data_IF_322111234295
#
_entry.id   IF_322111234295
#
_cell.length_a   1.000
_cell.length_b   1.000
_cell.length_c   1.000
_cell.angle_alpha   90.00
_cell.angle_beta   90.00
_cell.angle_gamma   90.00
#
_symmetry.space_group_name_H-M   'P 1'
#
loop_
_entity.id
_entity.type
_entity.pdbx_description
1 polymer ?
#
# COMPACT_ATOMS: atom_id res chain seq x y z
N UNK A 1 58.88 11.31 26.94
CA UNK A 1 58.93 10.94 28.23
C UNK A 1 58.27 11.28 29.37
N UNK A 2 57.56 10.39 29.56
CA UNK A 2 56.14 10.69 30.92
C UNK A 2 56.20 12.02 31.79
N UNK A 3 55.09 12.82 32.16
CA UNK A 3 54.11 12.38 33.04
C UNK A 3 52.84 13.09 32.96
N UNK A 4 52.12 11.85 33.64
CA UNK A 4 50.64 12.30 33.26
C UNK A 4 49.91 13.48 34.72
N UNK A 5 49.32 14.30 34.32
CA UNK A 5 48.37 14.86 35.89
C UNK A 5 47.00 15.08 35.00
N UNK A 6 46.09 14.57 35.58
CA UNK A 6 44.72 15.56 36.27
C UNK A 6 43.46 14.48 36.58
N UNK A 7 43.65 13.77 37.84
CA UNK A 7 42.39 13.39 38.13
C UNK A 7 42.22 13.85 39.62
N UNK A 8 40.93 14.83 39.70
CA UNK A 8 39.87 15.08 40.62
C UNK A 8 40.58 17.02 41.40
N UNK A 9 39.82 17.24 41.09
CA UNK A 9 39.21 18.10 42.41
C UNK A 9 38.07 18.57 41.94
N UNK A 10 37.05 18.13 43.07
CA UNK A 10 35.65 18.08 43.11
C UNK A 10 35.12 19.79 44.17
N UNK A 11 33.83 20.03 43.57
CA UNK A 11 32.58 20.63 44.96
C UNK A 11 32.70 21.66 44.31
N UNK A 12 31.21 22.74 43.90
CA UNK A 12 29.87 22.51 44.69
C UNK A 12 29.13 23.62 44.28
N UNK A 13 27.75 23.08 43.31
CA UNK A 13 26.90 23.53 43.37
C UNK A 13 25.55 22.98 43.42
N UNK A 14 25.13 23.38 44.46
CA UNK A 14 23.57 22.95 45.02
C UNK A 14 22.78 23.70 44.42
N UNK A 15 22.23 23.09 43.67
CA UNK A 15 20.94 23.73 43.21
C UNK A 15 19.61 22.74 43.33
N UNK A 16 18.92 23.22 44.02
CA UNK A 16 17.77 22.72 44.76
C UNK A 16 16.74 22.66 43.73
N UNK A 17 15.83 21.64 43.23
CA UNK A 17 15.26 21.60 42.28
C UNK A 17 13.44 21.80 42.89
N UNK A 18 12.74 22.66 42.75
CA UNK A 18 11.17 23.17 42.84
C UNK A 18 10.88 22.00 42.44
N UNK A 19 9.89 20.75 42.47
CA UNK A 19 9.17 20.06 41.98
C UNK A 19 8.18 20.12 42.05
N UNK A 20 7.20 21.22 41.33
CA UNK A 20 5.99 21.38 40.93
C UNK A 20 5.31 19.84 40.59
N UNK A 21 4.48 19.43 41.26
CA UNK A 21 3.74 18.39 40.71
C UNK A 21 2.57 18.52 39.75
N UNK A 22 2.93 18.54 38.57
CA UNK A 22 1.86 18.22 37.60
C UNK A 22 1.22 16.83 37.92
N UNK A 23 0.23 16.94 38.25
CA UNK A 23 -0.32 15.97 38.51
C UNK A 23 -1.44 16.00 37.34
N UNK A 24 -1.04 15.06 36.46
CA UNK A 24 -1.64 14.77 35.12
C UNK A 24 -2.84 13.88 35.66
N UNK A 25 -3.63 14.12 35.75
CA UNK A 25 -5.09 12.81 35.77
C UNK A 25 -4.44 11.57 34.74
N UNK A 26 -4.13 10.83 35.35
CA UNK A 26 -4.21 9.29 34.32
C UNK A 26 -5.31 8.78 34.32
N UNK A 27 -5.43 9.51 32.82
CA UNK A 27 -6.71 8.50 32.18
C UNK A 27 -6.45 7.36 32.32
N UNK A 28 -7.31 6.52 33.20
CA UNK A 28 -7.63 4.61 33.62
C UNK A 28 -7.80 4.58 31.53
N UNK A 29 -7.18 4.54 30.26
CA UNK A 29 -7.72 3.55 29.46
C UNK A 29 -8.26 2.75 30.29
N UNK A 30 -9.76 2.49 30.43
CA UNK A 30 -10.26 0.91 30.59
C UNK A 30 -10.56 0.69 29.06
N UNK A 31 -10.02 -0.61 29.17
CA UNK A 31 -10.13 -1.95 28.27
C UNK A 31 -10.82 -1.59 27.41
N UNK A 32 -10.84 -1.15 26.27
CA UNK A 32 -11.64 -0.70 25.52
C UNK A 32 -11.12 -1.71 24.23
N UNK A 33 -11.96 -2.96 24.36
CA UNK A 33 -11.66 -4.11 23.03
C UNK A 33 -13.18 -3.96 22.31
N UNK A 34 -13.03 -3.10 21.24
CA UNK A 34 -13.68 -3.22 19.79
C UNK A 34 -13.60 -4.41 19.62
N UNK A 35 -14.53 -5.05 19.24
CA UNK A 35 -14.28 -6.46 18.15
C UNK A 35 -14.45 -5.87 16.60
N UNK A 36 -14.03 -6.73 15.88
CA UNK A 36 -14.45 -6.75 14.64
C UNK A 36 -15.40 -6.60 14.30
N UNK A 37 -16.12 -5.75 13.42
CA UNK A 37 -17.97 -6.54 13.27
C UNK A 37 -18.30 -7.42 12.20
N UNK A 38 -16.93 -7.47 11.20
CA UNK A 38 -17.39 -8.14 9.89
C UNK A 38 -16.65 -10.01 9.77
N UNK A 39 -16.64 -10.68 10.99
CA UNK A 39 -16.27 -11.88 11.68
C UNK A 39 -17.40 -12.62 11.65
N UNK A 40 -17.83 -13.34 10.65
CA UNK A 40 -17.53 -13.58 8.68
C UNK A 40 -17.65 -11.90 7.74
N UNK A 41 -17.24 -11.76 6.96
CA UNK A 41 -16.91 -11.01 6.53
C UNK A 41 -18.91 -10.86 5.20
N UNK A 42 -19.03 -9.67 5.41
CA UNK A 42 -20.45 -9.46 4.95
C UNK A 42 -20.33 -9.02 3.30
N UNK A 43 -21.25 -10.16 3.17
CA UNK A 43 -21.20 -10.11 1.13
C UNK A 43 -21.49 -9.09 0.63
N UNK A 44 -22.39 -8.33 1.12
CA UNK A 44 -23.21 -7.16 0.75
C UNK A 44 -22.31 -5.74 0.46
N UNK A 45 -21.18 -5.97 0.48
CA UNK A 45 -19.65 -5.19 0.72
C UNK A 45 -19.35 -5.36 -0.47
N UNK A 46 -19.08 -4.93 -1.89
CA UNK A 46 -17.96 -5.61 -2.75
C UNK A 46 -17.00 -4.53 -2.79
N UNK A 47 -15.46 -4.70 -3.22
CA UNK A 47 -14.55 -4.20 -3.40
C UNK A 47 -13.37 -4.58 -2.95
N UNK A 48 -12.02 -4.15 -3.20
CA UNK A 48 -10.73 -4.39 -2.81
C UNK A 48 -10.16 -2.97 -2.75
N UNK A 49 -9.61 -2.82 -2.08
CA UNK A 49 -8.41 -1.97 -1.49
C UNK A 49 -7.21 -1.53 -2.63
N UNK A 50 -7.11 -1.36 -4.21
CA UNK A 50 -6.39 -1.39 -4.73
C UNK A 50 -4.34 -0.95 -4.53
N UNK A 51 -4.76 -0.38 -3.08
CA UNK A 51 -2.82 -0.11 -2.42
C UNK A 51 -2.41 -1.50 -1.42
N UNK A 52 -3.45 -1.80 -0.76
CA UNK A 52 -2.83 -3.16 0.33
C UNK A 52 -3.59 -4.76 0.24
N UNK A 53 -4.68 -4.39 -0.93
CA UNK A 53 -5.20 -5.88 -1.18
C UNK A 53 -6.30 -6.01 -0.13
N UNK A 54 -6.75 -5.48 1.23
CA UNK A 54 -7.61 -5.36 1.49
C UNK A 54 -9.70 -5.70 1.28
N UNK A 55 -10.09 -6.68 1.16
CA UNK A 55 -11.50 -6.20 0.70
C UNK A 55 -12.32 -6.08 1.53
N UNK A 56 -13.04 -5.04 0.62
CA UNK A 56 -14.38 -4.06 1.33
C UNK A 56 -15.83 -5.18 2.55
N UNK A 57 -15.63 -6.42 2.23
CA UNK A 57 -16.61 -6.97 3.00
C UNK A 57 -15.66 -7.36 4.64
N UNK A 58 -14.53 -7.38 4.88
CA UNK A 58 -14.21 -7.22 5.99
C UNK A 58 -13.53 -5.65 6.52
N UNK A 59 -13.49 -4.84 5.74
CA UNK A 59 -13.35 -3.67 6.23
C UNK A 59 -13.44 -2.90 6.12
N UNK A 60 -15.30 -2.84 5.73
CA UNK A 60 -16.07 -1.73 5.01
C UNK A 60 -16.04 -0.65 6.22
N UNK A 61 -16.07 -0.77 8.04
CA UNK A 61 -15.71 0.77 8.99
C UNK A 61 -14.90 1.44 8.86
N UNK A 62 -13.28 1.16 7.83
CA UNK A 62 -12.64 1.85 7.60
C UNK A 62 -12.49 2.43 5.95
N UNK A 63 -13.80 2.24 5.78
CA UNK A 63 -13.46 2.44 4.06
C UNK A 63 -13.53 3.55 3.39
N UNK A 64 -12.90 4.49 2.70
CA UNK A 64 -12.72 5.61 2.17
C UNK A 64 -13.05 5.82 0.76
N UNK A 65 -14.23 6.48 0.36
CA UNK A 65 -14.50 7.24 -1.29
C UNK A 65 -14.06 8.43 -1.33
N UNK A 66 -13.59 8.57 -2.92
CA UNK A 66 -12.85 10.19 -3.55
C UNK A 66 -13.58 9.83 -5.06
N UNK A 67 -13.54 10.86 -5.40
CA UNK A 67 -13.72 11.00 -7.05
C UNK A 67 -12.27 10.60 -7.57
N UNK A 68 -13.05 9.41 -8.65
CA UNK A 68 -12.13 8.72 -9.15
C UNK A 68 -10.48 9.34 -9.98
N UNK A 69 -9.87 8.73 -9.76
CA UNK A 69 -8.44 9.48 -10.16
C UNK A 69 -7.79 8.28 -11.15
N UNK A 70 -7.17 7.88 -12.05
CA UNK A 70 -6.73 6.91 -12.90
C UNK A 70 -7.17 5.75 -12.16
N UNK A 71 -8.46 5.29 -12.61
CA UNK A 71 -8.93 3.84 -11.74
C UNK A 71 -9.38 3.87 -10.52
N UNK A 72 -8.87 4.57 -9.71
CA UNK A 72 -8.87 4.33 -8.49
C UNK A 72 -9.68 5.20 -7.90
N UNK A 73 -10.57 5.17 -6.88
CA UNK A 73 -11.68 5.58 -6.24
C UNK A 73 -12.26 5.19 -4.94
N UNK A 74 -11.30 4.58 -4.08
CA UNK A 74 -11.25 3.82 -3.00
C UNK A 74 -10.18 3.49 -2.52
N UNK A 75 -10.46 3.71 -0.86
CA UNK A 75 -9.02 2.95 -0.02
C UNK A 75 -9.82 2.44 1.16
N UNK A 76 -8.76 1.31 2.00
CA UNK A 76 -9.43 0.80 2.91
C UNK A 76 -9.56 2.26 4.76
N UNK A 77 -8.30 2.67 4.27
CA UNK A 77 -8.16 3.17 5.16
C UNK A 77 -7.44 4.42 5.19
N UNK A 78 -7.19 5.46 6.16
CA UNK A 78 -6.21 6.72 6.13
C UNK A 78 -4.59 6.08 5.83
N UNK A 79 -4.16 5.75 6.16
CA UNK A 79 -2.83 5.05 5.25
C UNK A 79 -2.77 4.72 4.23
N UNK A 80 -3.82 3.88 3.59
CA UNK A 80 -3.77 3.99 2.04
C UNK A 80 -4.06 5.13 1.32
N UNK A 81 -5.13 6.19 1.94
CA UNK A 81 -5.29 7.08 1.31
C UNK A 81 -4.10 8.14 1.11
N UNK A 82 -3.06 8.32 2.23
CA UNK A 82 -1.79 9.13 2.51
C UNK A 82 -0.77 8.35 1.76
N UNK A 83 -1.05 7.04 1.16
CA UNK A 83 -0.04 6.51 0.55
C UNK A 83 -0.19 6.82 -1.09
N UNK A 84 -1.53 6.58 -0.87
CA UNK A 84 -2.14 7.02 -2.67
C UNK A 84 -1.48 8.40 -2.73
N UNK A 85 -2.07 9.04 -1.43
CA UNK A 85 -1.43 11.27 -1.92
C UNK A 85 -0.05 11.19 -2.15
N UNK A 86 0.78 10.03 -1.79
CA UNK A 86 2.03 10.09 -1.82
C UNK A 86 2.66 9.93 -3.35
N UNK A 87 1.99 8.74 -3.38
CA UNK A 87 2.14 7.68 -5.24
C UNK A 87 1.94 9.21 -6.51
N UNK A 88 0.70 9.28 -6.17
CA UNK A 88 0.25 10.06 -7.01
C UNK A 88 0.38 11.92 -6.89
N UNK A 89 1.24 12.23 -6.15
CA UNK A 89 1.35 13.43 -5.64
C UNK A 89 -0.07 14.57 -5.42
N UNK A 90 -1.04 14.15 -5.36
CA UNK A 90 -2.71 14.56 -5.75
C UNK A 90 -3.44 14.83 -4.48
N UNK A 91 -4.00 15.80 -3.77
CA UNK A 91 -5.03 15.26 -3.23
C UNK A 91 -6.47 15.34 -3.83
N UNK A 92 -7.21 14.08 -3.20
CA UNK A 92 -8.80 14.01 -3.83
C UNK A 92 -9.58 14.39 -3.55
N UNK A 93 -10.67 14.72 -4.03
CA UNK A 93 -12.17 15.41 -3.69
C UNK A 93 -13.26 14.62 -3.27
N UNK A 94 -13.98 15.35 -2.93
CA UNK A 94 -15.05 14.17 -2.79
C UNK A 94 -15.19 13.19 -1.72
N UNK A 95 -14.02 13.22 -1.33
CA UNK A 95 -13.66 12.54 0.35
C UNK A 95 -15.37 12.14 1.05
N UNK A 96 -15.47 11.27 0.83
CA UNK A 96 -16.56 10.42 1.84
C UNK A 96 -15.69 9.03 2.81
N UNK A 97 -16.54 9.24 4.08
CA UNK A 97 -16.09 8.43 4.84
C UNK A 97 -16.99 7.50 5.61
N UNK A 98 -16.52 6.06 5.74
CA UNK A 98 -17.57 5.25 6.20
C UNK A 98 -17.41 5.72 8.47
N UNK A 99 -18.71 5.88 8.49
CA UNK A 99 -18.68 5.85 10.35
C UNK A 99 -18.58 4.60 10.62
N UNK A 100 -17.96 4.64 11.63
CA UNK A 100 -17.11 3.42 12.39
C UNK A 100 -18.24 2.39 12.90
N UNK A 101 -18.98 2.40 13.26
CA UNK A 101 -19.98 2.08 14.01
C UNK A 101 -21.80 1.70 12.98
N UNK A 102 -21.43 2.52 12.48
CA UNK A 102 -22.46 2.47 10.79
C UNK A 102 -21.78 2.21 9.63
N UNK A 103 -21.62 0.96 9.61
CA UNK A 103 -20.49 0.70 8.32
C UNK A 103 -21.31 0.72 7.14
N UNK A 104 -22.52 1.13 7.15
CA UNK A 104 -23.38 1.24 5.97
C UNK A 104 -23.64 2.84 5.98
N UNK A 105 -23.24 3.91 6.72
CA UNK A 105 -23.57 5.15 6.09
C UNK A 105 -22.02 5.71 6.00
N UNK A 106 -21.35 6.69 4.85
CA UNK A 106 -20.66 7.36 4.70
C UNK A 106 -21.36 8.76 5.07
N UNK A 107 -20.06 9.84 5.48
CA UNK A 107 -20.00 11.29 5.54
C UNK A 107 -19.08 11.52 4.75
N UNK A 108 -19.46 12.81 4.25
CA UNK A 108 -18.62 14.05 3.99
C UNK A 108 -17.09 14.48 4.49
N UNK A 109 -15.97 14.26 4.36
CA UNK A 109 -15.12 14.45 5.24
C UNK A 109 -14.32 15.73 6.10
N UNK A 110 -15.29 16.77 5.23
CA UNK A 110 -15.45 17.80 6.21
C UNK A 110 -16.27 17.89 7.49
N UNK A 111 -16.99 17.06 7.66
CA UNK A 111 -18.37 16.82 8.14
C UNK A 111 -18.09 16.04 9.66
N UNK A 112 -16.93 15.29 9.13
CA UNK A 112 -16.45 13.68 9.91
C UNK A 112 -15.94 14.18 11.44
N UNK A 113 -16.06 13.57 12.32
CA UNK A 113 -15.05 13.99 13.36
C UNK A 113 -14.14 12.79 13.52
N UNK A 114 -12.95 12.51 14.08
CA UNK A 114 -11.66 11.49 13.26
C UNK A 114 -11.46 11.37 15.08
N UNK A 115 -11.24 10.25 16.19
CA UNK A 115 -10.89 9.64 17.47
C UNK A 115 -9.55 9.14 16.75
N UNK A 116 -8.67 10.16 17.11
CA UNK A 116 -7.16 9.95 16.50
C UNK A 116 -6.15 9.18 17.82
N UNK A 117 -5.29 8.06 17.50
CA UNK A 117 -4.47 7.22 18.57
C UNK A 117 -5.46 6.69 19.98
N UNK A 118 -6.41 6.13 19.79
CA UNK A 118 -7.50 4.93 20.87
C UNK A 118 -6.49 3.76 20.88
N UNK A 119 -6.72 3.50 21.74
CA UNK A 119 -6.46 2.19 22.16
C UNK A 119 -7.37 0.86 21.11
N UNK A 120 -8.59 1.50 20.65
CA UNK A 120 -8.89 0.14 19.77
C UNK A 120 -8.39 0.38 18.66
N UNK A 121 -8.11 -0.76 18.13
CA UNK A 121 -7.28 -0.89 16.81
C UNK A 121 -7.35 -0.45 15.55
N UNK A 122 -6.66 0.43 14.98
CA UNK A 122 -6.65 0.84 14.20
C UNK A 122 -6.29 0.13 12.70
N UNK A 123 -6.46 0.63 11.40
CA UNK A 123 -6.48 -0.25 9.80
C UNK A 123 -5.01 0.59 9.43
N UNK A 124 -4.30 -0.84 9.25
CA UNK A 124 -3.12 -0.64 8.28
C UNK A 124 -1.98 1.05 8.97
N UNK A 125 -2.30 1.23 10.12
CA UNK A 125 -1.52 1.72 11.03
C UNK A 125 -1.64 1.85 12.59
N UNK A 126 -0.33 2.04 13.29
CA UNK A 126 -0.26 1.65 14.91
C UNK A 126 -1.31 3.07 15.01
N UNK A 127 -1.23 4.28 14.76
CA UNK A 127 -2.09 5.19 15.35
C UNK A 127 -3.70 4.58 14.91
N UNK A 128 -4.77 4.85 15.47
CA UNK A 128 -5.90 4.24 15.27
C UNK A 128 -6.49 6.06 14.53
N UNK A 129 -7.47 6.05 13.76
CA UNK A 129 -8.33 7.11 12.94
C UNK A 129 -9.90 7.22 13.27
N UNK A 130 -10.45 7.01 13.90
CA UNK A 130 -11.73 6.64 13.95
C UNK A 130 -13.03 7.58 13.82
N UNK A 131 -13.52 7.10 12.71
CA UNK A 131 -14.33 8.33 11.87
C UNK A 131 -16.01 8.05 12.87
N UNK A 132 -16.19 9.22 13.14
CA UNK A 132 -17.50 9.60 13.92
C UNK A 132 -18.78 10.57 13.17
N UNK A 133 -19.89 11.01 12.72
CA UNK A 133 -20.35 11.58 12.24
C UNK A 133 -20.96 12.72 13.32
N UNK A 134 -21.01 12.42 14.47
CA UNK A 134 -21.28 13.47 15.53
C UNK A 134 -20.62 13.51 16.59
N UNK A 135 -19.77 14.66 17.33
CA UNK A 135 -18.75 15.15 17.96
C UNK A 135 -19.18 14.72 19.38
N UNK A 136 -20.07 14.00 19.70
CA UNK A 136 -20.40 13.87 21.16
C UNK A 136 -20.35 12.45 21.23
N UNK A 137 -20.79 11.56 20.24
CA UNK A 137 -20.08 10.45 19.78
C UNK A 137 -18.85 10.16 19.49
N UNK A 138 -18.07 10.71 18.88
CA UNK A 138 -16.41 10.98 19.34
C UNK A 138 -15.88 11.06 20.69
N UNK A 139 -16.53 11.78 21.70
CA UNK A 139 -16.10 12.39 22.54
C UNK A 139 -16.29 11.63 23.60
N UNK A 140 -17.50 10.61 23.67
CA UNK A 140 -18.21 9.09 24.26
C UNK A 140 -16.92 8.38 24.50
N UNK A 141 -16.63 8.05 22.59
CA UNK A 141 -15.75 6.98 22.25
C UNK A 141 -14.26 7.30 23.13
N UNK A 142 -13.92 8.50 22.61
CA UNK A 142 -12.39 9.35 23.02
C UNK A 142 -12.26 8.90 24.85
N UNK A 143 -12.82 9.47 25.59
CA UNK A 143 -13.19 8.73 27.00
C UNK A 143 -13.52 7.59 27.70
N UNK A 144 -14.11 6.70 26.75
CA UNK A 144 -13.65 5.03 27.01
C UNK A 144 -12.48 4.95 26.56
N UNK A 145 -12.17 4.79 24.93
CA UNK A 145 -10.88 4.20 24.60
C UNK A 145 -9.77 5.41 24.15
N UNK A 146 -10.05 6.69 25.14
CA UNK A 146 -8.52 7.01 24.81
C UNK A 146 -8.73 7.84 23.11
N UNK A 147 -7.64 8.81 23.16
CA UNK A 147 -7.27 9.46 21.82
C UNK A 147 -7.77 11.12 21.91
N UNK A 148 -7.67 12.04 20.88
CA UNK A 148 -7.92 13.04 20.54
C UNK A 148 -8.80 12.87 19.26
N UNK A 149 -10.18 14.03 19.71
CA UNK A 149 -11.19 14.45 18.65
C UNK A 149 -10.22 15.10 17.74
N UNK A 150 -10.25 15.28 16.18
CA UNK A 150 -9.68 16.02 15.48
C UNK A 150 -10.86 16.03 14.61
N UNK A 151 -10.44 16.72 13.53
CA UNK A 151 -11.43 16.55 12.29
C UNK A 151 -9.87 16.14 11.12
N UNK A 152 -11.00 15.74 9.78
CA UNK A 152 -9.81 14.91 8.81
C UNK A 152 -8.82 15.48 8.52
N UNK A 153 -8.64 16.77 7.95
CA UNK A 153 -7.52 17.22 7.76
C UNK A 153 -6.62 17.15 8.66
N UNK A 154 -6.71 17.60 10.23
CA UNK A 154 -5.88 17.03 10.99
C UNK A 154 -5.20 15.60 10.74
N UNK A 155 -6.61 14.48 10.91
CA UNK A 155 -5.96 13.08 10.76
C UNK A 155 -5.24 12.56 9.59
N UNK A 156 -5.68 13.42 8.76
CA UNK A 156 -4.80 13.07 7.58
C UNK A 156 -3.40 13.29 7.11
N UNK A 157 -3.49 14.49 7.87
CA UNK A 157 -2.02 15.39 7.64
C UNK A 157 -0.97 14.20 9.00
N UNK A 158 -1.49 13.28 10.08
CA UNK A 158 -0.93 12.36 10.94
C UNK A 158 -0.50 11.17 10.01
N UNK A 159 -1.66 11.13 9.16
CA UNK A 159 -1.29 9.91 8.30
C UNK A 159 -0.20 10.00 7.52
N UNK A 160 -0.53 10.93 6.84
CA UNK A 160 0.67 11.98 5.71
C UNK A 160 2.34 11.83 6.29
N UNK A 161 2.27 12.12 7.66
CA UNK A 161 3.46 12.62 8.15
C UNK A 161 4.72 10.84 8.47
N UNK A 162 3.74 9.88 8.79
CA UNK A 162 4.02 8.10 9.37
C UNK A 162 3.87 7.44 8.15
N UNK A 163 3.07 8.10 6.52
CA UNK A 163 3.05 6.84 6.00
C UNK A 163 4.33 6.35 5.21
N UNK A 164 5.27 6.98 5.00
CA UNK A 164 6.49 6.08 4.55
C UNK A 164 7.30 5.64 5.25
N UNK A 165 7.15 5.45 6.68
CA UNK A 165 7.95 4.57 7.92
C UNK A 165 6.96 3.76 8.45
N UNK A 166 5.48 3.75 7.95
CA UNK A 166 4.49 2.72 8.01
C UNK A 166 4.64 1.55 6.79
N UNK A 167 4.55 2.44 5.31
CA UNK A 167 4.75 1.45 4.18
C UNK A 167 6.00 0.54 4.51
N UNK A 168 7.22 0.83 4.66
CA UNK A 168 8.20 -0.19 5.17
C UNK A 168 7.94 -1.33 5.95
N UNK A 169 6.86 -0.80 7.14
CA UNK A 169 6.54 -1.93 7.94
C UNK A 169 5.98 -2.74 7.47
N UNK A 170 4.62 -2.53 6.29
CA UNK A 170 3.94 -2.96 6.43
C UNK A 170 4.27 -4.04 4.86
N UNK A 171 5.37 -3.57 4.35
CA UNK A 171 5.81 -4.56 3.26
C UNK A 171 6.72 -5.73 3.70
N UNK A 172 7.55 -5.09 4.82
CA UNK A 172 8.16 -6.51 5.21
C UNK A 172 6.64 -7.42 6.28
N UNK A 173 5.80 -7.20 6.77
CA UNK A 173 4.84 -7.59 7.50
C UNK A 173 4.09 -8.30 6.50
N UNK A 174 3.92 -7.86 4.76
CA UNK A 174 3.03 -8.79 4.09
C UNK A 174 3.93 -9.86 3.48
N UNK A 175 5.47 -9.49 3.29
CA UNK A 175 6.16 -10.44 3.01
C UNK A 175 6.12 -11.79 4.07
N UNK A 176 6.16 -11.21 5.70
CA UNK A 176 6.65 -11.77 6.70
C UNK A 176 5.23 -12.53 6.51
N UNK A 177 3.34 -12.36 6.62
CA UNK A 177 2.56 -13.32 6.25
C UNK A 177 2.35 -13.47 4.69
N UNK A 178 3.23 -13.99 3.95
CA UNK A 178 2.94 -14.57 2.61
C UNK A 178 2.20 -13.72 2.05
N UNK A 179 1.85 -12.66 2.10
CA UNK A 179 1.08 -12.00 0.70
C UNK A 179 1.67 -11.22 -0.13
N UNK A 180 3.18 -11.29 0.17
CA UNK A 180 3.93 -11.06 -0.79
C UNK A 180 5.13 -12.51 -0.56
N UNK A 181 5.30 -13.17 -1.39
CA UNK A 181 5.88 -14.30 -1.84
C UNK A 181 7.31 -13.71 -2.22
N UNK A 182 8.28 -13.77 -1.84
CA UNK A 182 9.75 -13.85 -2.49
C UNK A 182 10.21 -15.10 -3.49
N UNK A 183 10.39 -14.88 -4.88
CA UNK A 183 10.64 -16.37 -5.05
C UNK A 183 12.16 -16.63 -4.88
N UNK A 184 12.12 -18.12 -4.74
CA UNK A 184 13.55 -18.53 -4.53
C UNK A 184 14.19 -18.67 -5.72
N UNK A 185 15.14 -19.47 -5.91
CA UNK A 185 16.39 -20.37 -7.05
C UNK A 185 15.72 -21.26 -7.37
N UNK A 186 14.43 -22.33 -7.10
CA UNK A 186 13.39 -23.08 -7.91
C UNK A 186 12.50 -22.76 -8.54
N UNK A 187 12.06 -21.49 -8.10
CA UNK A 187 10.71 -20.83 -8.94
C UNK A 187 11.69 -20.48 -10.52
N UNK A 188 10.20 -20.74 -11.09
CA UNK A 188 10.44 -20.60 -12.83
C UNK A 188 9.52 -19.14 -13.21
N UNK A 189 9.46 -18.31 -14.24
CA UNK A 189 8.86 -17.53 -14.43
C UNK A 189 7.74 -17.94 -15.74
N UNK A 190 6.71 -18.05 -15.14
CA UNK A 190 5.34 -19.06 -16.33
C UNK A 190 5.74 -18.84 -17.58
N UNK A 191 6.67 -17.44 -18.01
CA UNK A 191 6.60 -17.04 -18.96
C UNK A 191 7.29 -17.34 -20.23
N UNK A 192 8.20 -17.35 -19.54
CA UNK A 192 10.22 -17.50 -20.12
C UNK A 192 11.35 -18.43 -19.46
N UNK A 193 10.13 -19.43 -17.98
CA UNK A 193 11.29 -19.95 -17.45
C UNK A 193 12.18 -19.58 -16.58
N UNK A 194 12.52 -18.42 -16.80
CA UNK A 194 14.18 -17.77 -16.47
C UNK A 194 13.81 -17.90 -14.71
N UNK A 195 15.05 -17.59 -13.77
CA UNK A 195 14.14 -17.56 -12.56
C UNK A 195 14.15 -16.54 -11.79
N UNK A 196 13.32 -15.95 -10.99
CA UNK A 196 12.66 -14.68 -10.79
C UNK A 196 13.72 -14.00 -10.03
N UNK A 197 13.93 -14.97 -8.42
CA UNK A 197 14.82 -14.78 -7.73
C UNK A 197 16.53 -13.68 -8.32
N UNK A 198 16.73 -13.49 -9.81
CA UNK A 198 17.79 -13.55 -10.30
C UNK A 198 17.87 -11.99 -10.70
N UNK A 199 16.68 -11.48 -10.73
CA UNK A 199 15.77 -10.11 -11.25
C UNK A 199 15.08 -9.44 -10.08
N UNK A 200 16.04 -8.83 -8.92
CA UNK A 200 15.43 -8.22 -8.24
C UNK A 200 14.78 -7.02 -8.51
N UNK A 201 14.98 -5.99 -9.52
CA UNK A 201 14.05 -5.31 -10.10
C UNK A 201 13.13 -5.54 -11.18
N UNK A 202 13.20 -6.42 -11.50
CA UNK A 202 12.28 -6.92 -12.72
C UNK A 202 10.92 -7.98 -11.96
N UNK A 203 11.42 -8.52 -11.06
CA UNK A 203 10.69 -9.35 -10.41
C UNK A 203 9.36 -8.99 -10.18
N UNK A 204 8.07 -9.52 -10.17
CA UNK A 204 6.90 -9.84 -9.96
C UNK A 204 6.06 -10.89 -9.94
N UNK A 205 4.97 -10.59 -9.30
CA UNK A 205 4.01 -11.98 -8.95
C UNK A 205 2.49 -11.96 -8.88
N UNK A 206 1.86 -12.00 -9.10
CA UNK A 206 0.07 -12.60 -8.98
C UNK A 206 0.12 -13.49 -8.03
N UNK A 207 -0.73 -13.29 -6.88
CA UNK A 207 -1.43 -14.11 -5.85
C UNK A 207 -2.53 -14.32 -6.21
N UNK A 208 -3.36 -15.21 -6.33
CA UNK A 208 -4.83 -15.83 -6.23
C UNK A 208 -5.34 -16.06 -5.02
N UNK A 209 -7.15 -16.05 -4.99
CA UNK A 209 -7.81 -16.15 -3.29
C UNK A 209 -7.12 -17.43 -2.87
N UNK A 210 -6.85 -17.74 -3.12
CA UNK A 210 -6.51 -19.42 -2.21
C UNK A 210 -4.86 -19.11 -1.72
N UNK A 211 -4.02 -17.90 -2.31
CA UNK A 211 -3.08 -17.66 -1.77
C UNK A 211 -1.47 -18.34 -2.80
N UNK A 212 -2.04 -19.14 -3.55
CA UNK A 212 -1.54 -19.68 -4.80
C UNK A 212 -0.92 -18.32 -5.64
N UNK A 213 1.15 -18.35 -5.76
CA UNK A 213 1.99 -17.24 -6.15
C UNK A 213 2.44 -17.63 -7.36
N UNK A 214 2.24 -17.30 -8.62
CA UNK A 214 2.76 -17.02 -9.48
C UNK A 214 3.83 -15.82 -10.13
N UNK A 215 5.20 -16.24 -10.59
CA UNK A 215 6.05 -15.56 -10.36
C UNK A 215 6.42 -15.29 -11.93
N UNK A 216 6.93 -14.03 -12.30
CA UNK A 216 7.72 -13.87 -13.14
C UNK A 216 9.09 -12.46 -13.21
N UNK A 217 9.85 -13.07 -13.90
CA UNK A 217 10.96 -12.13 -14.16
C UNK A 217 11.26 -10.91 -14.44
N UNK A 218 10.02 -10.39 -15.12
CA UNK A 218 10.02 -8.91 -16.13
C UNK A 218 8.54 -8.44 -15.83
N UNK A 219 8.39 -7.19 -15.77
CA UNK A 219 6.78 -6.58 -15.98
C UNK A 219 6.20 -7.34 -16.98
N UNK A 220 7.41 -6.85 -18.12
CA UNK A 220 7.00 -7.57 -20.07
C UNK A 220 6.19 -8.61 -19.63
N UNK A 221 7.21 -9.73 -19.11
CA UNK A 221 6.45 -11.28 -18.88
C UNK A 221 4.67 -10.96 -17.98
N UNK A 222 5.10 -10.23 -17.10
CA UNK A 222 3.90 -10.37 -16.18
C UNK A 222 2.39 -9.77 -17.51
N UNK A 223 3.15 -8.44 -18.01
CA UNK A 223 1.90 -7.83 -18.99
C UNK A 223 1.56 -8.85 -19.95
N UNK A 224 2.64 -9.46 -20.62
CA UNK A 224 2.39 -10.68 -21.88
C UNK A 224 1.28 -11.65 -21.06
N UNK A 225 1.73 -12.50 -20.35
CA UNK A 225 1.37 -13.39 -19.43
C UNK A 225 -0.85 -12.83 -19.48
N UNK A 226 -0.82 -11.42 -19.36
CA UNK A 226 -2.11 -10.69 -18.58
C UNK A 226 -2.95 -10.98 -20.14
N UNK A 227 -2.09 -10.66 -20.90
CA UNK A 227 -3.03 -10.30 -22.39
C UNK A 227 -3.32 -11.33 -23.37
N UNK A 228 -2.73 -12.73 -22.92
CA UNK A 228 -3.36 -13.81 -23.24
C UNK A 228 -2.56 -15.51 -22.64
N UNK A 229 -3.37 -14.90 -21.35
CA UNK A 229 -2.85 -16.46 -20.25
C UNK A 229 -3.19 -17.82 -21.41
N UNK A 230 -4.09 -17.82 -22.17
CA UNK A 230 -4.00 -19.30 -22.66
C UNK A 230 -2.85 -19.99 -23.39
N UNK A 231 -2.06 -19.42 -23.65
CA UNK A 231 -0.51 -20.04 -24.14
C UNK A 231 0.28 -20.23 -22.74
N UNK A 232 -0.40 -20.04 -21.64
CA UNK A 232 0.73 -20.47 -20.50
C UNK A 232 0.03 -21.60 -19.26
N UNK A 233 -1.11 -21.14 -19.75
CA UNK A 233 -1.85 -21.90 -18.65
C UNK A 233 -3.16 -22.35 -19.09
N UNK A 234 -3.87 -23.25 -18.62
CA UNK A 234 -4.92 -24.09 -19.07
C UNK A 234 -6.34 -23.49 -18.47
N UNK A 235 -6.06 -23.13 -17.40
CA UNK A 235 -7.32 -22.84 -16.60
C UNK A 235 -6.70 -20.79 -16.21
N UNK A 236 -7.63 -19.37 -16.41
CA UNK A 236 -7.26 -18.76 -16.11
C UNK A 236 -7.09 -18.05 -15.00
N UNK A 237 -6.00 -17.65 -14.83
CA UNK A 237 -5.38 -16.47 -13.58
C UNK A 237 -6.41 -15.44 -13.07
N UNK A 238 -7.48 -15.45 -12.35
CA UNK A 238 -7.58 -14.68 -11.73
C UNK A 238 -6.78 -13.51 -10.64
N UNK A 239 -6.40 -12.84 -11.00
CA UNK A 239 -5.44 -12.08 -9.63
C UNK A 239 -6.37 -11.60 -8.54
N UNK A 240 -6.01 -11.81 -7.43
CA UNK A 240 -6.07 -11.46 -6.26
C UNK A 240 -5.41 -10.50 -5.51
N UNK A 241 -4.21 -10.45 -5.97
CA UNK A 241 -2.91 -9.16 -5.58
C UNK A 241 -1.98 -9.90 -6.60
N UNK A 242 -1.53 -8.03 -7.22
CA UNK A 242 -0.28 -8.20 -8.26
C UNK A 242 0.50 -7.01 -7.61
N UNK A 243 1.82 -8.18 -6.98
CA UNK A 243 2.69 -6.67 -6.56
C UNK A 243 4.07 -6.54 -7.65
N UNK A 244 4.61 -5.62 -8.18
CA UNK A 244 5.61 -5.32 -8.78
C UNK A 244 6.69 -4.94 -8.01
N UNK A 245 7.99 -4.80 -8.19
CA UNK A 245 9.02 -3.81 -7.23
C UNK A 245 8.86 -2.62 -7.91
N UNK A 246 8.96 -1.95 -6.88
CA UNK A 246 9.54 -0.11 -6.95
C UNK A 246 11.01 -0.03 -7.46
N UNK A 247 11.46 0.00 -9.17
CA UNK A 247 12.38 0.76 -9.65
C UNK A 247 13.51 1.38 -8.29
N UNK A 248 12.77 2.55 -7.82
CA UNK A 248 13.60 3.61 -7.30
C UNK A 248 13.82 2.91 -5.85
N UNK A 249 13.27 2.41 -4.85
CA UNK A 249 13.91 1.90 -3.61
C UNK A 249 13.70 0.22 -3.56
N UNK A 250 13.61 -0.38 -4.66
CA UNK A 250 13.89 -1.79 -4.06
C UNK A 250 12.46 -2.34 -3.70
N UNK A 251 11.70 -2.03 -2.88
CA UNK A 251 10.51 -2.51 -2.75
C UNK A 251 9.33 -2.71 -2.93
N UNK A 252 8.70 -3.81 -2.48
CA UNK A 252 7.22 -4.22 -3.33
C UNK A 252 6.23 -3.27 -3.41
N UNK A 253 5.76 -3.14 -3.86
CA UNK A 253 4.39 -2.17 -4.69
C UNK A 253 3.12 -3.12 -5.07
N UNK A 254 1.94 -2.22 -4.80
CA UNK A 254 0.81 -2.94 -5.25
C UNK A 254 0.78 -2.11 -6.85
N UNK A 255 0.85 -3.55 -7.84
CA UNK A 255 1.21 -3.45 -9.29
C UNK A 255 -0.08 -2.24 -10.10
N UNK A 256 -1.25 -3.00 -9.31
CA UNK A 256 -2.61 -1.48 -9.75
C UNK A 256 -2.29 -0.17 -9.56
N UNK A 257 -1.59 0.12 -8.38
CA UNK A 257 -1.28 1.31 -8.48
C UNK A 257 -0.24 2.07 -8.38
N UNK A 258 1.06 1.59 -8.86
CA UNK A 258 1.98 1.34 -9.42
C UNK A 258 2.21 2.30 -10.80
N UNK A 259 2.96 3.50 -11.39
CA UNK A 259 2.82 4.01 -12.36
C UNK A 259 4.16 3.49 -13.53
N UNK A 260 4.38 3.22 -14.07
CA UNK A 260 4.80 2.41 -15.38
C UNK A 260 5.59 3.18 -16.46
N UNK A 261 6.58 3.14 -16.57
CA UNK A 261 7.41 3.94 -17.65
C UNK A 261 7.69 2.64 -19.01
N UNK A 262 7.06 2.92 -20.00
CA UNK A 262 7.28 2.71 -21.14
C UNK A 262 7.82 3.16 -22.39
N UNK A 263 8.70 2.60 -23.02
CA UNK A 263 9.32 3.42 -24.20
C UNK A 263 10.63 3.89 -23.94
N UNK A 264 11.48 3.43 -22.95
CA UNK A 264 12.65 4.09 -22.74
C UNK A 264 13.96 3.29 -23.58
N UNK A 265 14.62 4.36 -23.56
CA UNK A 265 15.46 4.64 -25.31
C UNK A 265 16.82 3.58 -24.79
N UNK A 266 17.43 3.97 -22.95
CA UNK A 266 18.60 4.03 -22.59
C UNK A 266 18.48 2.38 -22.03
N UNK A 267 17.87 2.63 -21.26
CA UNK A 267 17.25 0.97 -20.37
C UNK A 267 16.67 0.22 -20.58
N UNK A 268 16.98 -1.30 -20.75
CA UNK A 268 15.93 -2.41 -20.65
C UNK A 268 15.63 -3.15 -19.64
N UNK A 269 14.76 -4.07 -19.62
CA UNK A 269 14.55 -5.08 -18.63
C UNK A 269 15.31 -6.43 -18.70
N UNK A 270 14.57 -7.22 -18.31
CA UNK A 270 15.71 -8.69 -18.17
C UNK A 270 15.33 -9.36 -19.17
N UNK A 271 13.77 -8.83 -20.20
CA UNK A 271 13.38 -9.48 -21.68
C UNK A 271 13.82 -8.27 -22.39
N UNK A 272 13.81 -7.22 -22.35
CA UNK A 272 14.34 -6.30 -23.60
C UNK A 272 13.45 -5.06 -23.04
N UNK A 273 12.82 -4.68 -23.87
CA UNK A 273 11.56 -3.81 -23.56
C UNK A 273 10.53 -3.77 -22.49
N UNK A 274 10.16 -2.70 -21.63
CA UNK A 274 9.79 -3.04 -20.22
C UNK A 274 8.62 -2.04 -19.67
N UNK A 275 8.10 -2.50 -18.86
CA UNK A 275 7.40 -1.47 -18.23
C UNK A 275 7.51 -1.24 -16.79
N UNK A 276 8.47 -0.54 -16.49
CA UNK A 276 9.14 0.35 -15.37
C UNK A 276 7.76 0.37 -14.34
N UNK A 277 8.10 -0.16 -13.26
CA UNK A 277 7.21 0.22 -12.17
C UNK A 277 7.98 1.39 -11.46
N UNK A 278 7.15 2.07 -10.48
CA UNK A 278 7.49 3.49 -9.79
C UNK A 278 6.34 3.62 -8.93
N UNK A 279 6.43 3.38 -7.63
CA UNK A 279 5.67 3.89 -6.59
C UNK A 279 5.28 5.30 -6.53
N UNK A 280 6.03 6.31 -7.04
CA UNK A 280 5.59 7.54 -7.27
C UNK A 280 5.88 7.98 -8.53
N UNK A 281 4.56 8.75 -8.92
CA UNK A 281 4.40 9.42 -10.35
C UNK A 281 5.95 10.57 -10.75
N UNK A 282 5.86 11.21 -9.62
CA UNK A 282 7.23 12.09 -10.00
C UNK A 282 8.65 11.31 -10.21
N UNK A 283 8.96 10.15 -9.19
CA UNK A 283 10.34 8.96 -9.99
C UNK A 283 10.30 8.97 -11.13
N UNK A 284 8.46 8.15 -11.46
CA UNK A 284 8.29 7.61 -12.85
C UNK A 284 8.42 8.66 -14.11
N UNK A 285 8.33 9.90 -13.87
CA UNK A 285 8.21 11.22 -14.45
C UNK A 285 9.63 11.68 -14.66
N UNK A 286 10.76 11.79 -13.51
CA UNK A 286 11.95 11.97 -13.67
C UNK A 286 12.83 10.61 -13.89
N UNK A 287 12.68 9.62 -14.58
CA UNK A 287 12.94 8.32 -15.07
C UNK A 287 12.39 8.78 -16.78
N UNK A 288 11.33 8.49 -16.86
CA UNK A 288 11.22 8.96 -18.35
C UNK A 288 11.54 10.23 -19.00
N UNK A 289 11.94 11.26 -18.39
CA UNK A 289 12.76 12.60 -18.85
C UNK A 289 14.35 12.18 -18.55
N UNK A 290 15.12 11.29 -18.16
CA UNK A 290 16.46 10.98 -18.25
C UNK A 290 16.86 9.97 -19.19
N UNK A 291 15.54 8.96 -19.42
CA UNK A 291 15.53 7.69 -20.19
C UNK A 291 14.97 7.66 -21.33
N UNK A 292 13.83 8.82 -21.65
CA UNK A 292 13.03 8.44 -23.03
C UNK A 292 11.68 7.95 -22.11
N UNK A 293 10.34 7.73 -22.84
CA UNK A 293 9.54 6.66 -22.48
C UNK A 293 8.26 7.92 -21.84
N UNK A 294 7.26 6.72 -21.85
CA UNK A 294 6.22 7.57 -20.83
C UNK A 294 5.76 7.02 -19.89
N UNK A 295 5.25 8.33 -18.85
CA UNK A 295 4.41 7.43 -18.04
C UNK A 295 2.92 6.88 -18.18
N UNK A 296 2.74 5.87 -17.50
CA UNK A 296 1.46 5.29 -17.53
C UNK A 296 1.03 4.92 -16.53
N UNK A 297 -0.69 4.87 -16.03
CA UNK A 297 -1.01 3.44 -14.80
C UNK A 297 -1.22 2.35 -15.39
N UNK A 298 -1.43 1.50 -14.53
CA UNK A 298 -1.61 -0.08 -14.87
C UNK A 298 -2.23 -0.45 -15.83
N UNK A 299 -3.50 0.21 -15.79
CA UNK A 299 -4.77 -0.15 -16.54
C UNK A 299 -4.30 0.47 -18.17
N UNK A 300 -3.60 0.92 -18.28
CA UNK A 300 -2.61 2.03 -19.94
C UNK A 300 -1.57 0.91 -19.94
N UNK A 301 -1.22 -0.26 -19.14
CA UNK A 301 0.12 -1.08 -19.77
C UNK A 301 -0.72 -2.30 -20.84
N UNK A 302 -0.30 -2.62 -21.39
CA UNK A 302 -0.25 -3.83 -22.68
C UNK A 302 0.97 -3.99 -22.89
N UNK A 303 1.13 -5.59 -23.34
CA UNK A 303 2.07 -6.01 -24.41
C UNK A 303 2.80 -5.30 -25.07
N UNK A 304 1.46 -5.22 -26.00
CA UNK A 304 1.86 -4.37 -27.50
C UNK A 304 2.79 -2.61 -27.44
N UNK A 305 2.31 -2.25 -26.54
CA UNK A 305 2.61 -0.87 -25.46
C UNK A 305 4.12 -1.45 -25.19
N UNK A 306 4.12 -2.34 -24.71
CA UNK A 306 5.83 -2.61 -23.72
C UNK A 306 7.19 -2.69 -25.13
N UNK A 307 6.40 -3.85 -25.85
CA UNK A 307 7.20 -4.02 -27.24
C UNK A 307 6.56 -3.65 -28.25
N UNK A 308 7.14 -3.04 -29.04
CA UNK A 308 7.16 -2.62 -30.49
C UNK A 308 7.23 -3.80 -31.38
N UNK A 309 5.81 -3.89 -32.37
CA UNK A 309 5.31 -5.05 -33.17
C UNK A 309 5.31 -6.32 -32.12
N UNK A 310 4.61 -5.97 -31.23
CA UNK A 310 3.98 -7.46 -30.43
C UNK A 310 3.02 -8.38 -31.58
N UNK A 311 3.56 -9.35 -31.67
CA UNK A 311 2.27 -10.19 -31.92
C UNK A 311 2.62 -11.41 -31.15
N UNK A 312 1.14 -11.91 -30.63
CA UNK A 312 1.13 -13.15 -29.98
C UNK A 312 1.28 -14.24 -31.31
N UNK A 313 1.66 -15.66 -31.25
CA UNK A 313 1.41 -16.42 -31.58
C UNK A 313 0.16 -17.23 -32.27
N UNK A 314 -0.20 -17.17 -33.30
CA UNK A 314 -1.27 -17.63 -34.04
C UNK A 314 -1.61 -19.22 -33.45
N UNK A 315 -2.57 -19.49 -33.11
CA UNK A 315 -3.16 -21.30 -32.87
C UNK A 315 -2.44 -21.85 -34.23
N UNK A 316 -1.68 -22.28 -33.97
CA UNK A 316 -1.79 -23.61 -35.30
C UNK A 316 -2.79 -24.09 -35.48
N UNK A 317 -3.36 -24.82 -36.73
CA UNK A 317 -5.01 -25.55 -37.07
C UNK A 317 -4.49 -27.13 -36.27
N UNK A 318 -3.60 -27.58 -35.97
CA UNK A 318 -3.39 -28.84 -34.36
C UNK A 318 -4.23 -28.66 -33.23
N UNK A 319 -4.36 -26.99 -32.94
CA UNK A 319 -4.35 -26.62 -31.78
C UNK A 319 -5.47 -26.46 -31.37
N UNK A 320 -6.80 -26.79 -32.54
CA UNK A 320 -8.41 -26.81 -32.44
C UNK A 320 -8.86 -27.79 -32.56
N UNK A 321 -8.11 -29.39 -32.29
CA UNK A 321 -9.20 -30.53 -32.16
C UNK A 321 -9.16 -31.25 -30.84
N UNK A 322 -7.93 -31.09 -29.66
CA UNK A 322 -8.26 -31.33 -28.81
C UNK A 322 -8.55 -30.50 -27.71
#
# INVERSE_FOLDING_TARGET
MRLLKRRQFLKTISLTPLALPLFLPAVKAMDCKVSHPFIPPKKEYHGQCPVCGMVRPMWTRTWITFKPYQGVEQVCSFHCLAEWIHKTGRDPTDIMLTVYHEPGKMIPADRAFVVLGSTAAGTMSPVSKIVFAEKTKAAEFAEHCGGEVLNFRSALATAKSSVLKESKIINARQIKRGKIVEPSKTDRCLVCNMVPALYPYGKCQIQIKNGKTFHFCSTQCLFNFRGKQSLYVDTPVEPFLIWVVDRNSGMWTSGRTAFYVIGSSKVFGPMGYEAFPFNSMNEASGFAAANGGTVVNYGDVTIEKIVPGWLYPSRTSEQMND
#
